data_IF_719534926419
#
_entry.id   IF_719534926419
#
_cell.length_a   1.000
_cell.length_b   1.000
_cell.length_c   1.000
_cell.angle_alpha   90.00
_cell.angle_beta   90.00
_cell.angle_gamma   90.00
#
_symmetry.space_group_name_H-M   'P 1'
#
loop_
_entity.id
_entity.type
_entity.pdbx_description
1 polymer ?
#
# COMPACT_ATOMS: atom_id res chain seq x y z
N UNK A 1 -46.74 -52.72 18.32
CA UNK A 1 -45.93 -52.38 17.17
C UNK A 1 -45.91 -52.68 16.09
N UNK A 2 -46.37 -51.72 15.32
CA UNK A 2 -46.87 -52.22 13.77
C UNK A 2 -45.75 -52.92 12.74
N UNK A 3 -46.02 -53.53 12.11
CA UNK A 3 -45.74 -54.43 11.09
C UNK A 3 -45.65 -53.67 9.68
N UNK A 4 -44.86 -52.68 9.23
CA UNK A 4 -44.60 -51.92 7.46
C UNK A 4 -44.19 -53.17 6.84
N UNK A 5 -45.26 -53.36 5.54
CA UNK A 5 -44.69 -54.10 4.36
C UNK A 5 -43.06 -54.56 3.69
N UNK A 6 -42.71 -55.58 3.47
CA UNK A 6 -41.58 -55.27 2.27
C UNK A 6 -41.97 -54.59 1.51
N UNK A 7 -40.67 -54.18 1.14
CA UNK A 7 -40.41 -52.99 -0.42
C UNK A 7 -40.66 -54.38 -1.73
N UNK A 8 -41.27 -54.48 -3.18
CA UNK A 8 -41.00 -55.10 -4.10
C UNK A 8 -40.26 -55.05 -5.27
N UNK A 9 -39.19 -55.72 -5.77
CA UNK A 9 -38.27 -55.43 -6.51
C UNK A 9 -38.59 -54.73 -7.86
N UNK A 10 -37.82 -53.36 -8.08
CA UNK A 10 -38.03 -52.75 -10.04
C UNK A 10 -37.14 -53.74 -10.78
N UNK A 11 -37.42 -53.86 -11.69
CA UNK A 11 -36.30 -54.87 -13.16
C UNK A 11 -35.49 -54.20 -13.68
N UNK A 12 -34.37 -54.85 -13.45
CA UNK A 12 -33.03 -54.55 -13.99
C UNK A 12 -33.18 -53.54 -15.32
N UNK A 13 -32.13 -52.46 -15.28
CA UNK A 13 -32.21 -51.86 -16.39
C UNK A 13 -30.56 -52.19 -17.18
N UNK A 14 -30.18 -52.93 -18.04
CA UNK A 14 -29.63 -53.43 -18.74
C UNK A 14 -28.93 -51.92 -19.54
N UNK A 15 -27.58 -51.36 -18.88
CA UNK A 15 -26.83 -50.41 -19.47
C UNK A 15 -25.76 -50.86 -20.10
N UNK A 16 -25.44 -51.07 -21.64
CA UNK A 16 -24.05 -51.55 -22.57
C UNK A 16 -22.95 -50.96 -21.88
N UNK A 17 -22.03 -51.60 -21.90
CA UNK A 17 -20.82 -51.68 -21.72
C UNK A 17 -19.93 -50.38 -22.65
N UNK A 18 -20.03 -49.74 -23.24
CA UNK A 18 -19.18 -48.81 -23.55
C UNK A 18 -17.46 -48.49 -23.82
N UNK A 19 -16.41 -49.66 -23.96
CA UNK A 19 -15.03 -49.64 -23.43
C UNK A 19 -14.84 -48.19 -24.29
N UNK A 20 -14.41 -47.16 -23.86
CA UNK A 20 -13.11 -45.93 -23.50
C UNK A 20 -12.34 -46.63 -24.13
N UNK A 21 -11.78 -46.79 -24.48
CA UNK A 21 -9.87 -46.60 -24.53
C UNK A 21 -9.24 -45.40 -24.37
N UNK A 22 -9.16 -45.09 -23.19
CA UNK A 22 -8.42 -43.92 -22.54
C UNK A 22 -6.60 -43.85 -23.30
N UNK A 23 -6.16 -43.21 -24.18
CA UNK A 23 -5.50 -42.43 -24.45
C UNK A 23 -4.86 -42.21 -23.53
N UNK A 24 -3.42 -41.68 -22.93
CA UNK A 24 -3.01 -41.08 -21.28
C UNK A 24 -3.01 -39.09 -22.12
N UNK A 25 -3.75 -38.44 -21.30
CA UNK A 25 -3.56 -37.12 -21.58
C UNK A 25 -2.18 -36.59 -22.10
N UNK A 26 -1.58 -35.93 -23.30
CA UNK A 26 -0.88 -35.41 -23.94
C UNK A 26 -0.59 -33.98 -22.93
N UNK A 27 0.30 -33.84 -21.78
CA UNK A 27 0.32 -32.85 -21.28
C UNK A 27 0.75 -32.00 -21.65
N UNK A 28 0.26 -31.19 -22.62
CA UNK A 28 1.10 -29.92 -23.34
C UNK A 28 1.03 -28.95 -21.77
N UNK A 29 2.23 -28.82 -21.54
CA UNK A 29 2.64 -27.53 -20.51
C UNK A 29 2.52 -26.48 -21.15
N UNK A 30 1.56 -25.61 -20.33
CA UNK A 30 1.49 -24.51 -20.66
C UNK A 30 2.95 -23.40 -20.79
N UNK A 31 4.04 -23.22 -21.74
CA UNK A 31 4.61 -22.05 -22.17
C UNK A 31 4.83 -21.14 -21.23
N UNK A 32 4.90 -20.83 -20.17
CA UNK A 32 4.94 -20.08 -19.39
C UNK A 32 6.49 -19.34 -19.75
N UNK A 33 6.41 -18.16 -20.83
CA UNK A 33 7.16 -16.92 -20.72
C UNK A 33 8.01 -16.94 -19.43
N UNK A 34 8.89 -16.94 -19.25
CA UNK A 34 9.34 -15.90 -17.94
C UNK A 34 9.12 -14.75 -18.00
N UNK A 35 8.56 -14.10 -17.20
CA UNK A 35 7.92 -12.45 -17.29
C UNK A 35 9.09 -12.00 -17.28
N UNK A 36 9.84 -11.01 -17.28
CA UNK A 36 11.17 -10.41 -16.61
C UNK A 36 10.78 -9.99 -15.53
N UNK A 37 12.08 -10.62 -14.70
CA UNK A 37 12.07 -10.50 -13.16
C UNK A 37 12.13 -8.61 -12.94
N UNK A 38 11.87 -8.06 -12.74
CA UNK A 38 11.18 -6.84 -12.54
C UNK A 38 12.09 -6.46 -11.10
N UNK A 39 12.80 -5.74 -11.18
CA UNK A 39 14.08 -5.87 -10.05
C UNK A 39 13.42 -4.65 -9.59
N UNK A 40 12.85 -4.60 -8.01
CA UNK A 40 12.47 -2.93 -7.30
C UNK A 40 13.73 -2.79 -6.18
N UNK A 41 14.43 -1.51 -6.25
CA UNK A 41 15.44 -0.88 -5.92
C UNK A 41 15.40 -0.12 -4.79
N UNK A 42 16.17 0.40 -3.94
CA UNK A 42 15.98 1.81 -3.08
C UNK A 42 15.26 2.75 -3.86
N UNK A 43 14.17 3.39 -3.36
CA UNK A 43 13.80 4.20 -3.97
C UNK A 43 12.42 3.82 -4.76
N UNK A 44 12.60 3.01 -4.86
CA UNK A 44 11.35 2.95 -6.04
C UNK A 44 10.04 2.79 -5.40
N UNK A 45 9.08 3.29 -5.74
CA UNK A 45 7.58 3.29 -6.03
C UNK A 45 7.06 2.16 -6.28
N UNK A 46 6.30 1.17 -5.48
CA UNK A 46 5.51 0.17 -5.90
C UNK A 46 3.97 0.20 -5.14
N UNK A 47 3.62 -0.57 -6.05
CA UNK A 47 1.85 -0.70 -5.28
C UNK A 47 1.27 -1.88 -6.53
N UNK A 48 -0.02 -2.82 -6.40
CA UNK A 48 -0.44 -3.99 -6.39
C UNK A 48 -1.38 -3.47 -7.43
N UNK A 49 -1.32 -4.05 -8.69
CA UNK A 49 -2.54 -4.44 -9.76
C UNK A 49 -3.82 -4.14 -8.72
N UNK A 50 -4.71 -3.88 -9.48
CA UNK A 50 -5.75 -3.30 -9.20
C UNK A 50 -6.41 -3.86 -10.19
N UNK A 51 -7.77 -4.85 -9.86
CA UNK A 51 -8.56 -5.02 -10.43
C UNK A 51 -9.79 -4.26 -10.39
N UNK A 52 -10.41 -4.02 -11.41
CA UNK A 52 -11.34 -2.98 -12.47
C UNK A 52 -12.29 -2.52 -11.28
N UNK A 53 -13.25 -3.40 -10.39
CA UNK A 53 -14.15 -2.95 -9.22
C UNK A 53 -13.24 -3.12 -7.84
N UNK A 54 -11.82 -2.73 -8.00
CA UNK A 54 -11.22 -1.94 -7.01
C UNK A 54 -12.20 -1.02 -6.47
N UNK A 55 -12.54 -1.36 -4.60
CA UNK A 55 -12.78 -0.16 -4.50
C UNK A 55 -12.03 0.73 -3.50
N UNK A 56 -12.37 1.74 -2.77
CA UNK A 56 -11.07 2.73 -2.44
C UNK A 56 -10.81 2.04 -1.17
N UNK A 57 -11.01 1.41 0.01
CA UNK A 57 -9.86 0.52 0.58
C UNK A 57 -9.71 -0.45 -0.11
N UNK A 58 -9.22 -1.05 -1.28
CA UNK A 58 -8.36 -2.22 -1.53
C UNK A 58 -7.05 -2.00 -1.41
N UNK A 59 -6.34 -2.94 -1.41
CA UNK A 59 -5.08 -3.20 -0.82
C UNK A 59 -4.48 -2.61 -1.73
N UNK A 60 -4.90 -2.72 -3.06
CA UNK A 60 -3.91 -2.17 -4.40
C UNK A 60 -3.72 -0.15 -4.56
N UNK A 61 -4.18 0.14 -3.50
CA UNK A 61 -4.54 1.16 -3.54
C UNK A 61 -3.30 2.07 -2.67
N UNK A 62 -2.91 1.28 -1.75
CA UNK A 62 -1.91 1.49 -0.99
C UNK A 62 -0.19 2.13 -2.21
N UNK A 63 0.65 2.75 -2.08
CA UNK A 63 1.96 2.63 -2.43
C UNK A 63 2.59 2.90 -1.56
N UNK A 64 3.81 2.01 -1.71
CA UNK A 64 5.15 1.46 -0.91
C UNK A 64 6.18 2.36 -1.82
N UNK A 65 7.35 2.98 -0.49
CA UNK A 65 8.14 2.75 -1.04
C UNK A 65 9.12 1.95 -0.73
N UNK A 66 10.21 1.17 -2.04
CA UNK A 66 11.33 0.69 -1.25
C UNK A 66 12.37 1.01 -0.60
N UNK A 67 12.36 1.34 1.04
CA UNK A 67 13.93 2.20 1.79
C UNK A 67 14.87 1.34 1.72
N UNK A 68 16.07 2.07 2.51
CA UNK A 68 17.38 1.89 1.76
C UNK A 68 17.80 0.41 2.81
N UNK A 69 17.01 0.53 4.17
CA UNK A 69 16.79 -0.76 4.68
C UNK A 69 16.16 -2.35 4.18
N UNK A 70 15.90 -2.09 3.14
CA UNK A 70 15.23 -3.19 1.81
C UNK A 70 13.86 -3.21 2.45
N UNK A 71 13.40 -2.57 3.57
CA UNK A 71 11.49 -2.49 3.54
C UNK A 71 10.69 -2.21 3.26
N UNK A 72 9.22 -2.19 3.14
CA UNK A 72 8.24 -1.41 2.24
C UNK A 72 7.57 -0.20 3.25
N UNK A 73 8.14 0.69 3.08
CA UNK A 73 7.02 2.10 3.73
C UNK A 73 5.76 2.31 3.35
N UNK A 74 4.69 2.42 3.99
CA UNK A 74 3.25 2.97 3.22
C UNK A 74 3.40 4.16 3.48
N UNK A 75 3.15 5.12 2.51
CA UNK A 75 2.48 6.42 2.44
C UNK A 75 0.29 6.08 2.83
N UNK A 76 0.85 6.44 4.33
CA UNK A 76 -0.68 6.36 5.35
C UNK A 76 -1.69 7.81 4.99
N UNK A 77 -1.12 8.54 4.05
CA UNK A 77 -1.70 9.86 3.51
C UNK A 77 -1.62 10.70 2.12
N UNK A 78 -2.57 10.94 1.25
CA UNK A 78 -2.02 11.25 0.31
C UNK A 78 -1.57 12.81 -0.14
N UNK A 79 -1.75 13.48 1.19
CA UNK A 79 -1.34 14.60 1.42
C UNK A 79 0.56 14.66 1.79
N UNK A 80 1.09 13.44 2.57
CA UNK A 80 2.43 12.76 2.67
C UNK A 80 2.84 13.03 1.79
N UNK A 81 2.11 12.10 0.66
CA UNK A 81 2.96 11.41 -0.64
C UNK A 81 3.26 12.63 -1.11
N UNK A 82 2.27 13.43 -1.62
CA UNK A 82 2.60 14.84 -2.20
C UNK A 82 4.03 15.96 -1.36
N UNK A 83 4.16 15.80 -0.42
CA UNK A 83 5.41 16.50 0.45
C UNK A 83 6.91 15.73 -0.42
N UNK A 84 6.45 14.42 -1.23
CA UNK A 84 7.89 13.40 -1.52
C UNK A 84 8.00 13.78 -3.21
N UNK A 85 6.40 13.68 -3.49
CA UNK A 85 6.22 13.60 -4.95
C UNK A 85 5.23 14.39 -5.20
N UNK A 86 5.30 14.63 -6.95
CA UNK A 86 3.76 15.05 -7.83
C UNK A 86 2.77 14.02 -7.50
N UNK A 87 1.54 14.56 -7.63
CA UNK A 87 0.42 13.52 -8.21
C UNK A 87 0.57 12.97 -9.59
N UNK A 88 1.54 13.58 -10.44
CA UNK A 88 1.67 12.90 -11.67
C UNK A 88 2.11 11.68 -11.60
N UNK A 89 3.81 11.96 -10.36
CA UNK A 89 3.96 10.43 -10.25
C UNK A 89 3.28 9.22 -9.84
N UNK A 90 2.87 9.69 -9.04
CA UNK A 90 1.39 8.45 -8.42
C UNK A 90 0.77 7.33 -9.51
N UNK A 91 0.92 7.84 -10.90
CA UNK A 91 0.56 7.52 -11.78
C UNK A 91 1.41 6.15 -12.02
N UNK A 92 0.86 4.87 -12.36
CA UNK A 92 1.68 4.35 -12.95
C UNK A 92 2.72 4.54 -13.88
N UNK A 93 4.18 3.39 -14.28
CA UNK A 93 5.13 4.37 -14.66
C UNK A 93 4.81 4.52 -16.16
N UNK A 94 3.59 4.33 -16.52
CA UNK A 94 3.31 4.57 -18.45
C UNK A 94 2.90 6.32 -17.59
N UNK A 95 3.58 7.02 -18.87
CA UNK A 95 2.87 8.26 -19.17
C UNK A 95 3.66 9.42 -18.16
N UNK A 96 4.53 9.54 -17.13
CA UNK A 96 5.16 10.36 -16.27
C UNK A 96 5.08 9.61 -15.17
N UNK A 97 4.42 9.20 -14.67
CA UNK A 97 4.47 8.14 -13.42
C UNK A 97 5.43 7.41 -12.76
N UNK A 98 5.77 7.16 -11.78
CA UNK A 98 6.72 6.61 -11.23
C UNK A 98 6.14 5.31 -10.41
N UNK A 99 4.94 5.05 -9.76
CA UNK A 99 4.45 3.61 -9.42
C UNK A 99 5.14 2.43 -10.30
N UNK A 100 5.59 1.61 -10.29
CA UNK A 100 5.62 0.40 -10.47
C UNK A 100 4.74 -0.56 -10.01
N UNK A 101 3.72 -1.62 -10.90
CA UNK A 101 3.04 -2.48 -10.65
C UNK A 101 3.93 -3.72 -10.27
N UNK A 102 3.72 -4.04 -8.69
CA UNK A 102 4.15 -5.23 -8.02
C UNK A 102 3.06 -6.54 -7.79
N UNK A 103 3.76 -7.30 -8.29
CA UNK A 103 2.77 -8.98 -7.92
C UNK A 103 2.70 -8.80 -6.26
N UNK A 104 1.88 -9.61 -5.72
CA UNK A 104 2.06 -9.54 -4.31
C UNK A 104 2.64 -10.71 -3.02
N UNK A 105 3.38 -11.61 -4.12
CA UNK A 105 4.38 -12.36 -3.57
C UNK A 105 5.77 -11.83 -3.70
N UNK A 106 6.01 -11.09 -4.16
CA UNK A 106 7.11 -10.00 -4.62
C UNK A 106 7.40 -9.04 -3.61
N UNK A 107 6.08 -8.54 -3.39
CA UNK A 107 5.49 -7.22 -2.24
C UNK A 107 5.98 -7.57 -1.29
N UNK A 108 5.32 -8.91 -0.94
CA UNK A 108 5.40 -9.46 0.47
C UNK A 108 6.76 -9.75 0.92
N UNK A 109 7.89 -9.92 -0.08
CA UNK A 109 9.80 -10.43 0.22
C UNK A 109 9.81 -8.74 1.21
N UNK A 110 9.19 -7.87 0.64
CA UNK A 110 9.54 -6.91 1.49
C UNK A 110 9.20 -6.51 2.90
N UNK A 111 9.74 -6.67 3.86
CA UNK A 111 9.34 -6.70 5.45
C UNK A 111 8.94 -5.16 5.36
N UNK A 112 7.47 -5.13 6.31
CA UNK A 112 6.94 -3.80 6.70
C UNK A 112 7.95 -2.80 7.38
N UNK A 113 8.48 -1.34 6.84
CA UNK A 113 8.67 -0.69 7.73
C UNK A 113 7.85 0.22 8.45
N UNK A 114 8.52 1.31 9.29
CA UNK A 114 7.70 2.69 9.77
C UNK A 114 7.39 3.24 8.40
N UNK A 115 6.27 3.88 9.06
CA UNK A 115 5.01 4.53 7.64
C UNK A 115 5.99 5.50 7.32
N UNK A 116 5.82 6.16 5.74
CA UNK A 116 6.56 7.08 5.37
C UNK A 116 5.75 8.29 6.04
N UNK A 117 6.72 9.67 6.58
CA UNK A 117 6.47 11.05 7.36
C UNK A 117 6.22 11.70 6.49
N UNK A 118 6.10 13.09 7.04
CA UNK A 118 5.98 14.13 6.00
C UNK A 118 8.01 15.01 5.57
N UNK A 119 8.14 15.13 4.30
CA UNK A 119 9.59 14.70 3.92
C UNK A 119 10.20 16.12 4.74
N UNK A 120 11.39 15.64 5.38
CA UNK A 120 12.29 16.87 6.19
C UNK A 120 12.08 18.14 5.26
N UNK A 121 11.96 19.60 5.61
CA UNK A 121 12.17 20.79 5.60
C UNK A 121 10.90 21.24 4.32
N UNK A 122 9.79 20.22 3.96
CA UNK A 122 8.73 20.33 3.20
C UNK A 122 7.32 21.21 3.90
N UNK A 123 6.86 21.03 5.07
CA UNK A 123 5.44 21.05 5.48
C UNK A 123 6.15 21.34 6.94
N UNK A 124 4.90 22.47 7.27
CA UNK A 124 4.58 22.05 9.06
C UNK A 124 3.61 21.24 8.90
N UNK A 125 3.40 20.57 10.45
CA UNK A 125 2.67 19.52 10.53
C UNK A 125 2.01 19.93 11.80
N UNK A 126 0.47 19.76 11.98
CA UNK A 126 -0.46 19.78 13.11
C UNK A 126 -1.52 18.40 12.65
N UNK A 127 -1.54 18.27 13.95
CA UNK A 127 -2.60 17.30 14.72
C UNK A 127 -3.58 17.57 14.94
N UNK A 128 -4.97 17.27 14.47
CA UNK A 128 -5.99 17.84 14.50
C UNK A 128 -6.56 18.01 16.13
N UNK A 129 -5.93 17.21 16.97
CA UNK A 129 -6.69 17.23 18.67
C UNK A 129 -5.41 18.23 19.12
N UNK A 130 -4.39 18.37 18.62
CA UNK A 130 -3.30 18.78 19.28
C UNK A 130 -3.02 20.67 18.74
N UNK A 131 -3.16 21.76 19.52
CA UNK A 131 -2.88 22.82 19.27
C UNK A 131 -1.03 23.28 19.16
N UNK A 132 -1.03 22.56 18.75
CA UNK A 132 1.00 22.78 18.47
C UNK A 132 1.27 22.55 16.90
N UNK A 133 1.91 23.16 16.61
CA UNK A 133 2.49 22.87 15.12
C UNK A 133 3.58 22.97 15.08
N UNK A 134 4.37 21.62 14.03
CA UNK A 134 5.65 20.93 14.23
C UNK A 134 6.21 21.48 13.15
N UNK A 135 7.61 21.62 13.44
CA UNK A 135 8.60 21.73 11.75
C UNK A 135 8.92 20.16 11.87
N UNK A 136 9.02 19.46 10.96
CA UNK A 136 10.04 18.30 10.25
C UNK A 136 11.03 18.75 10.40
N UNK A 137 12.05 18.17 10.77
CA UNK A 137 13.43 18.54 11.11
C UNK A 137 14.49 17.86 9.19
N UNK A 138 15.38 17.16 9.78
CA UNK A 138 16.51 16.54 8.62
C UNK A 138 16.19 14.85 8.96
N UNK A 139 15.72 14.57 10.44
CA UNK A 139 16.16 13.10 10.62
C UNK A 139 14.29 12.83 10.27
N UNK A 140 13.83 13.72 9.50
CA UNK A 140 12.10 13.42 10.19
C UNK A 140 11.59 12.94 11.79
N UNK A 141 11.82 13.94 12.34
CA UNK A 141 11.72 14.14 13.64
C UNK A 141 10.82 15.49 13.71
N UNK A 142 9.89 15.44 14.43
CA UNK A 142 8.96 16.69 14.67
C UNK A 142 9.47 18.08 15.91
N UNK A 143 9.63 19.04 15.71
CA UNK A 143 10.00 20.28 16.45
C UNK A 143 8.66 21.31 16.46
N UNK A 144 8.35 21.07 17.92
CA UNK A 144 7.77 21.48 18.49
C UNK A 144 7.69 23.39 17.97
N UNK A 145 6.99 24.42 17.39
CA UNK A 145 7.19 25.63 17.17
C UNK A 145 6.41 26.72 18.15
N UNK A 146 7.11 27.14 19.60
CA UNK A 146 6.62 27.90 20.71
C UNK A 146 5.18 28.75 20.07
N UNK A 147 5.64 29.60 19.31
CA UNK A 147 4.85 30.68 19.47
C UNK A 147 4.73 30.97 17.91
N UNK A 148 3.93 31.62 16.96
CA UNK A 148 3.59 32.30 15.91
C UNK A 148 5.03 33.48 15.45
N UNK A 149 5.35 34.13 16.26
CA UNK A 149 6.37 34.96 16.16
C UNK A 149 7.92 33.95 15.77
N UNK A 150 8.01 32.84 16.26
CA UNK A 150 9.09 31.61 15.92
C UNK A 150 8.92 31.14 14.53
N UNK A 151 7.43 30.95 14.30
CA UNK A 151 7.08 30.71 13.26
C UNK A 151 7.21 31.30 12.04
N UNK A 152 6.83 32.65 11.86
CA UNK A 152 6.85 33.71 10.58
C UNK A 152 8.51 34.02 10.90
N UNK A 153 9.40 34.08 11.55
CA UNK A 153 10.65 34.23 12.05
C UNK A 153 11.74 33.08 10.85
N UNK A 154 11.11 31.74 11.33
CA UNK A 154 11.94 30.81 10.13
C UNK A 154 11.07 30.22 8.55
N UNK A 155 9.79 30.53 8.92
CA UNK A 155 8.59 29.97 7.58
C UNK A 155 7.82 31.46 6.85
N UNK A 156 8.39 32.43 7.49
CA UNK A 156 7.77 33.94 6.97
C UNK A 156 6.09 34.13 7.72
N UNK A 157 5.75 35.20 7.33
CA UNK A 157 4.29 35.51 7.28
C UNK A 157 3.46 34.52 7.11
N UNK A 158 3.41 33.89 5.55
CA UNK A 158 2.30 33.07 5.27
C UNK A 158 2.88 31.45 5.94
N UNK A 159 3.30 31.37 7.30
CA UNK A 159 3.99 30.23 7.39
C UNK A 159 2.31 29.25 7.39
N UNK A 160 1.30 30.07 7.93
CA UNK A 160 0.03 28.97 7.92
C UNK A 160 -0.14 27.85 6.96
N UNK A 161 0.29 28.78 5.97
CA UNK A 161 -0.43 28.07 4.42
C UNK A 161 0.75 26.74 3.94
N UNK A 162 1.61 26.50 4.96
CA UNK A 162 2.73 25.54 4.70
C UNK A 162 2.20 24.54 5.81
N UNK A 163 1.34 24.49 6.66
CA UNK A 163 0.95 23.27 7.46
C UNK A 163 -0.47 22.76 7.44
N UNK A 164 0.36 21.54 6.96
CA UNK A 164 -0.55 20.41 6.95
C UNK A 164 -1.38 19.28 8.02
N UNK A 165 -2.42 19.46 8.38
CA UNK A 165 -3.14 18.74 9.03
C UNK A 165 -3.11 17.06 9.12
N UNK A 166 -3.18 16.24 9.65
CA UNK A 166 -2.88 15.19 9.99
C UNK A 166 -3.61 14.29 10.77
N UNK A 167 -4.51 13.22 10.36
CA UNK A 167 -5.21 12.48 11.99
C UNK A 167 -3.79 12.23 12.87
N UNK A 168 -4.84 12.17 14.35
CA UNK A 168 -3.86 11.60 15.65
C UNK A 168 -3.12 10.24 15.18
N UNK A 169 -4.25 9.65 14.53
CA UNK A 169 -3.62 8.15 14.44
C UNK A 169 -2.01 7.91 13.52
N UNK A 170 -1.35 9.18 13.39
CA UNK A 170 -0.48 9.05 12.80
C UNK A 170 0.86 9.55 13.79
N UNK A 171 0.66 10.35 15.01
CA UNK A 171 1.12 11.32 15.99
C UNK A 171 2.40 10.14 16.25
N UNK A 172 2.24 9.10 17.09
CA UNK A 172 2.90 7.94 16.90
C UNK A 172 4.27 7.52 15.90
N UNK A 173 3.97 7.65 14.68
CA UNK A 173 4.77 7.59 14.12
C UNK A 173 6.15 8.32 13.66
N UNK A 174 6.42 9.58 13.99
CA UNK A 174 6.71 10.88 15.06
C UNK A 174 7.55 10.51 16.02
N UNK A 175 9.09 11.03 15.86
CA UNK A 175 9.65 11.23 17.18
C UNK A 175 9.38 12.73 17.61
N UNK A 176 9.22 13.12 18.63
CA UNK A 176 9.21 14.70 19.32
C UNK A 176 10.66 15.10 19.67
N UNK A 177 10.96 16.01 19.18
CA UNK A 177 12.41 16.63 19.20
C UNK A 177 12.50 17.73 20.16
N UNK A 178 13.40 18.50 20.51
CA UNK A 178 13.43 19.69 21.07
C UNK A 178 12.40 20.72 20.33
N UNK A 179 11.87 21.70 21.14
CA UNK A 179 11.78 23.30 20.41
C UNK A 179 12.44 23.50 19.29
N UNK A 180 11.75 24.40 18.48
CA UNK A 180 12.33 25.35 17.59
C UNK A 180 12.65 26.65 18.67
N UNK A 181 14.22 27.51 18.48
CA UNK A 181 14.44 28.17 19.29
C UNK A 181 14.78 29.62 18.17
#
# INVERSE_FOLDING_TARGET
AVVGPAPTPAPASTTSETTVTTEPPTTTAPTSTPTPIETYTTGDLVALACPADAGVNHPCRAVYEIGADGKRHAFPHFQVFLTWYSETQLRRTTAGGRVKTIDSAALSSFSLGALMGVRPNSRLVKFISVPVVYAVDASGALRPIPDETTAARWYGANWATKVLDLSDAFFTNYRIGEPLR
#
